data_IF_471517792820
#
_entry.id   IF_471517792820
#
_cell.length_a   1.000
_cell.length_b   1.000
_cell.length_c   1.000
_cell.angle_alpha   90.00
_cell.angle_beta   90.00
_cell.angle_gamma   90.00
#
_symmetry.space_group_name_H-M   'P 1'
#
loop_
_entity.id
_entity.type
_entity.pdbx_description
1 polymer ?
#
# COMPACT_ATOMS: atom_id res chain seq x y z
N UNK A 1 -26.58 -23.72 -25.44
CA UNK A 1 -28.17 -23.61 -24.94
C UNK A 1 -28.15 -21.98 -25.64
N UNK A 2 -29.45 -21.49 -26.09
CA UNK A 2 -29.95 -19.96 -26.79
C UNK A 2 -30.02 -19.50 -25.18
N UNK A 3 -29.64 -17.95 -25.28
CA UNK A 3 -30.27 -16.70 -23.87
C UNK A 3 -31.67 -16.77 -23.94
N UNK A 4 -32.52 -17.43 -25.13
CA UNK A 4 -34.28 -17.35 -24.61
C UNK A 4 -34.19 -18.71 -23.78
N UNK A 5 -33.71 -19.54 -23.95
CA UNK A 5 -34.06 -21.05 -23.07
C UNK A 5 -33.35 -20.47 -21.48
N UNK A 6 -32.55 -19.98 -21.36
CA UNK A 6 -31.76 -19.50 -19.85
C UNK A 6 -32.85 -18.11 -19.19
N UNK A 7 -33.58 -17.25 -20.41
CA UNK A 7 -34.26 -16.39 -19.85
C UNK A 7 -35.87 -17.42 -19.23
N UNK A 8 -36.32 -18.63 -20.17
CA UNK A 8 -37.33 -18.81 -19.53
C UNK A 8 -37.44 -20.39 -18.18
N UNK A 9 -36.03 -20.57 -18.23
CA UNK A 9 -35.95 -21.21 -16.43
C UNK A 9 -35.76 -20.47 -15.87
N UNK A 10 -35.60 -19.03 -15.73
CA UNK A 10 -35.16 -17.76 -14.91
C UNK A 10 -36.67 -17.66 -14.34
N UNK A 11 -37.40 -17.20 -15.30
CA UNK A 11 -39.06 -17.23 -15.17
C UNK A 11 -39.28 -18.52 -14.45
N UNK A 12 -39.13 -19.42 -14.80
CA UNK A 12 -40.12 -20.46 -14.25
C UNK A 12 -39.90 -20.74 -12.68
N UNK A 13 -38.32 -20.49 -12.59
CA UNK A 13 -37.94 -20.65 -11.03
C UNK A 13 -38.34 -19.34 -10.01
N UNK A 14 -38.22 -18.57 -10.97
CA UNK A 14 -39.19 -17.45 -9.67
C UNK A 14 -40.15 -17.73 -9.64
N UNK A 15 -41.45 -18.06 -10.62
CA UNK A 15 -42.61 -18.55 -10.59
C UNK A 15 -42.77 -19.75 -9.35
N UNK A 16 -41.88 -20.99 -9.49
CA UNK A 16 -41.95 -21.53 -8.52
C UNK A 16 -41.67 -21.19 -7.11
N UNK A 17 -40.41 -19.88 -6.70
CA UNK A 17 -40.07 -19.70 -5.40
C UNK A 17 -41.44 -18.94 -4.67
N UNK A 18 -41.73 -17.82 -5.64
CA UNK A 18 -42.70 -17.02 -5.21
C UNK A 18 -43.95 -18.00 -4.96
N UNK A 19 -44.49 -19.11 -5.41
CA UNK A 19 -45.31 -20.21 -5.33
C UNK A 19 -45.51 -20.85 -3.73
N UNK A 20 -44.06 -21.08 -3.46
CA UNK A 20 -43.39 -22.16 -2.66
C UNK A 20 -43.46 -21.50 -1.54
N UNK A 21 -43.26 -19.91 -1.87
CA UNK A 21 -43.63 -19.03 -0.35
C UNK A 21 -44.33 -18.91 0.25
N UNK A 22 -45.58 -18.96 -0.39
CA UNK A 22 -47.08 -18.24 -0.06
C UNK A 22 -47.58 -19.87 0.50
N UNK A 23 -48.31 -19.42 1.63
CA UNK A 23 -48.74 -20.69 2.01
C UNK A 23 -50.27 -20.88 1.51
N UNK A 24 -50.45 -22.32 1.51
CA UNK A 24 -51.84 -22.78 0.61
C UNK A 24 -52.85 -21.84 1.33
N UNK A 25 -53.69 -21.19 0.76
CA UNK A 25 -55.07 -20.50 1.09
C UNK A 25 -56.25 -21.33 1.66
N UNK A 26 -56.61 -21.09 2.58
CA UNK A 26 -57.84 -21.72 3.31
C UNK A 26 -58.96 -22.02 2.45
N UNK A 27 -59.66 -20.84 1.46
CA UNK A 27 -60.05 -21.34 0.24
C UNK A 27 -59.89 -22.45 -1.05
N UNK A 28 -58.55 -23.47 -0.40
CA UNK A 28 -58.44 -24.26 -1.24
C UNK A 28 -58.66 -25.73 -1.18
N UNK A 29 -59.51 -26.37 -1.89
CA UNK A 29 -60.25 -27.65 -1.68
C UNK A 29 -59.38 -28.60 -0.41
N UNK A 30 -58.49 -28.63 -0.70
CA UNK A 30 -57.30 -30.12 0.08
C UNK A 30 -56.94 -28.47 1.42
N UNK A 31 -57.36 -27.79 1.82
CA UNK A 31 -57.38 -27.36 3.24
C UNK A 31 -58.60 -27.37 3.84
N UNK A 32 -59.46 -27.19 3.22
CA UNK A 32 -60.87 -27.21 4.04
C UNK A 32 -60.89 -28.78 4.22
N UNK A 33 -60.46 -29.94 3.05
CA UNK A 33 -60.15 -31.02 3.95
C UNK A 33 -59.39 -31.64 4.45
N UNK A 34 -58.49 -31.21 4.74
CA UNK A 34 -57.72 -31.32 6.52
C UNK A 34 -57.83 -30.94 6.82
N UNK A 35 -58.98 -29.39 7.25
CA UNK A 35 -59.64 -28.58 8.45
C UNK A 35 -60.58 -30.31 8.99
N UNK A 36 -61.20 -30.54 8.07
CA UNK A 36 -62.40 -31.44 8.17
C UNK A 36 -61.98 -32.91 8.73
N UNK A 37 -60.44 -32.85 8.87
CA UNK A 37 -59.68 -33.64 9.43
C UNK A 37 -59.46 -33.86 10.88
N UNK A 38 -59.76 -32.30 11.66
CA UNK A 38 -59.01 -31.45 12.91
C UNK A 38 -57.76 -31.07 11.97
N UNK A 39 -57.10 -30.83 11.27
CA UNK A 39 -56.26 -29.91 10.61
C UNK A 39 -56.32 -28.32 11.41
N UNK A 40 -55.56 -28.10 12.12
CA UNK A 40 -55.40 -26.51 12.04
C UNK A 40 -54.02 -25.67 11.60
N UNK A 41 -54.08 -24.64 11.50
CA UNK A 41 -52.67 -23.79 10.86
C UNK A 41 -51.91 -23.30 11.80
N UNK A 42 -50.84 -24.42 11.76
CA UNK A 42 -49.50 -24.19 12.42
C UNK A 42 -49.09 -25.46 13.38
N UNK A 43 -50.10 -26.80 13.45
CA UNK A 43 -50.20 -28.17 13.85
C UNK A 43 -48.99 -28.97 12.41
N UNK A 44 -48.32 -29.60 13.59
CA UNK A 44 -47.64 -30.36 12.84
C UNK A 44 -49.35 -32.20 12.67
N UNK A 45 -49.01 -32.84 10.75
CA UNK A 45 -48.99 -34.03 10.39
C UNK A 45 -48.72 -35.21 11.16
N UNK A 46 -49.18 -36.03 11.94
CA UNK A 46 -48.37 -37.20 12.42
C UNK A 46 -49.04 -37.33 14.13
N UNK A 47 -49.35 -38.87 14.55
CA UNK A 47 -49.15 -38.96 16.04
C UNK A 47 -48.55 -38.32 17.14
N UNK A 48 -49.04 -37.88 18.34
CA UNK A 48 -48.64 -37.13 19.03
C UNK A 48 -48.08 -38.23 20.20
N UNK A 49 -46.70 -38.20 20.63
CA UNK A 49 -46.25 -39.74 21.37
C UNK A 49 -46.71 -39.42 22.89
N UNK A 50 -46.66 -37.94 23.53
CA UNK A 50 -47.15 -37.36 24.71
C UNK A 50 -47.58 -36.01 24.50
N UNK A 51 -48.30 -35.38 25.77
CA UNK A 51 -49.72 -34.49 25.93
C UNK A 51 -48.71 -33.14 25.54
N UNK A 52 -47.69 -32.99 25.97
CA UNK A 52 -46.62 -31.74 26.05
C UNK A 52 -46.12 -31.90 24.25
N UNK A 53 -46.11 -32.95 23.77
CA UNK A 53 -45.67 -32.92 22.45
C UNK A 53 -46.28 -32.46 21.08
N UNK A 54 -45.81 -30.96 20.69
CA UNK A 54 -46.02 -30.34 19.84
C UNK A 54 -46.66 -31.33 17.85
N UNK A 55 -46.19 -32.49 18.00
CA UNK A 55 -45.75 -33.53 16.87
C UNK A 55 -44.91 -33.42 16.29
N UNK A 56 -44.09 -34.30 15.86
CA UNK A 56 -42.88 -34.51 15.73
C UNK A 56 -42.68 -34.24 13.88
N UNK A 57 -43.80 -33.85 13.42
CA UNK A 57 -44.06 -33.82 11.87
C UNK A 57 -43.12 -32.56 11.37
N UNK A 58 -43.09 -32.49 10.04
CA UNK A 58 -41.97 -31.17 9.63
C UNK A 58 -43.22 -30.32 9.36
N UNK A 59 -42.86 -28.88 9.66
CA UNK A 59 -44.10 -28.03 9.09
C UNK A 59 -43.80 -27.34 8.09
N UNK A 60 -42.61 -27.78 7.51
CA UNK A 60 -42.38 -26.85 6.32
C UNK A 60 -42.20 -27.96 5.80
N UNK A 61 -42.08 -27.49 4.10
CA UNK A 61 -42.27 -28.68 3.21
C UNK A 61 -39.84 -28.79 2.73
N UNK A 62 -39.78 -29.96 2.76
CA UNK A 62 -38.39 -29.93 2.14
C UNK A 62 -37.97 -29.26 1.21
N UNK A 63 -36.76 -28.53 1.19
CA UNK A 63 -36.44 -27.07 0.09
C UNK A 63 -35.74 -28.57 -0.89
N UNK A 64 -36.54 -28.13 -2.42
CA UNK A 64 -36.05 -29.31 -3.20
C UNK A 64 -34.95 -28.24 -4.02
N UNK A 65 -33.85 -28.48 -4.46
CA UNK A 65 -32.62 -27.79 -5.07
C UNK A 65 -32.68 -28.46 -6.68
N UNK A 66 -33.46 -27.91 -8.09
CA UNK A 66 -34.07 -29.12 -9.12
C UNK A 66 -32.57 -28.75 -9.79
N UNK A 67 -31.83 -29.35 -10.05
CA UNK A 67 -30.74 -28.95 -11.06
C UNK A 67 -30.86 -28.91 -12.42
N UNK A 68 -30.73 -27.40 -13.15
CA UNK A 68 -31.21 -27.50 -14.45
C UNK A 68 -30.04 -27.75 -15.50
N UNK A 69 -28.82 -27.91 -14.63
CA UNK A 69 -27.68 -28.31 -15.88
C UNK A 69 -27.48 -29.05 -15.95
N UNK A 70 -27.15 -29.50 -17.35
CA UNK A 70 -26.86 -31.11 -17.94
C UNK A 70 -25.11 -31.28 -17.07
N UNK A 71 -24.41 -30.31 -16.38
CA UNK A 71 -22.95 -31.15 -16.23
C UNK A 71 -23.26 -32.63 -14.69
N UNK A 72 -21.85 -32.53 -14.87
CA UNK A 72 -22.02 -34.14 -13.78
C UNK A 72 -21.97 -32.50 -12.14
N UNK A 73 -22.87 -34.22 -11.37
CA UNK A 73 -23.08 -33.78 -9.64
C UNK A 73 -21.41 -33.10 -9.27
N UNK A 74 -21.49 -32.07 -8.72
CA UNK A 74 -20.21 -32.12 -8.42
C UNK A 74 -19.10 -30.61 -8.74
N UNK A 75 -19.26 -30.65 -9.82
CA UNK A 75 -19.01 -29.65 -10.94
C UNK A 75 -19.11 -28.41 -10.77
N UNK A 76 -20.26 -27.69 -10.87
CA UNK A 76 -20.30 -26.26 -10.26
C UNK A 76 -19.65 -26.05 -9.11
N UNK A 77 -19.78 -26.78 -7.75
CA UNK A 77 -19.18 -26.50 -6.60
C UNK A 77 -17.75 -26.72 -6.89
N UNK A 78 -17.15 -27.24 -7.52
CA UNK A 78 -15.36 -27.53 -7.51
C UNK A 78 -15.28 -26.07 -8.46
N UNK A 79 -15.84 -25.81 -9.53
CA UNK A 79 -15.58 -24.99 -10.39
C UNK A 79 -15.77 -22.99 -9.97
N UNK A 80 -17.02 -23.24 -8.99
CA UNK A 80 -17.25 -21.66 -8.00
C UNK A 80 -15.72 -22.07 -7.16
N UNK A 81 -15.11 -23.08 -6.23
CA UNK A 81 -14.28 -22.92 -5.40
C UNK A 81 -12.70 -23.17 -6.00
N UNK A 82 -12.87 -23.40 -7.24
CA UNK A 82 -11.34 -23.36 -8.28
C UNK A 82 -11.24 -21.23 -8.19
N UNK A 83 -12.58 -20.74 -9.21
CA UNK A 83 -12.65 -19.20 -9.34
C UNK A 83 -12.58 -18.50 -8.08
N UNK A 84 -12.96 -18.97 -6.20
CA UNK A 84 -12.95 -18.35 -5.24
C UNK A 84 -10.78 -18.56 -4.95
N UNK A 85 -10.20 -19.80 -5.45
CA UNK A 85 -9.13 -19.68 -4.88
C UNK A 85 -8.53 -18.53 -5.95
N UNK A 86 -8.61 -18.25 -7.03
CA UNK A 86 -8.16 -17.72 -8.17
C UNK A 86 -8.13 -16.40 -7.73
N UNK A 87 -9.02 -15.35 -7.75
CA UNK A 87 -9.58 -14.37 -7.05
C UNK A 87 -8.93 -13.89 -5.79
N UNK A 88 -9.02 -14.89 -4.76
CA UNK A 88 -7.85 -14.77 -3.54
C UNK A 88 -6.68 -15.05 -3.89
N UNK A 89 -5.55 -15.29 -4.77
CA UNK A 89 -4.69 -15.54 -5.08
C UNK A 89 -4.46 -14.41 -5.91
N UNK A 90 -5.15 -13.71 -6.86
CA UNK A 90 -5.02 -12.17 -7.09
C UNK A 90 -5.10 -11.13 -6.03
N UNK A 91 -6.07 -10.99 -5.37
CA UNK A 91 -6.07 -10.05 -4.28
C UNK A 91 -4.92 -9.86 -3.18
N UNK A 92 -4.41 -11.42 -3.30
CA UNK A 92 -3.44 -11.17 -2.29
C UNK A 92 -1.82 -11.19 -2.79
N UNK A 93 -1.92 -11.17 -4.28
CA UNK A 93 -0.36 -10.80 -4.90
C UNK A 93 -0.87 -9.26 -5.44
N UNK A 94 -2.16 -8.51 -5.55
CA UNK A 94 -2.03 -7.26 -5.36
C UNK A 94 -1.95 -6.57 -4.84
N UNK A 95 -2.06 -7.07 -3.39
CA UNK A 95 -1.90 -6.42 -1.35
C UNK A 95 -0.05 -6.49 -1.96
N UNK A 96 0.13 -7.44 -1.79
CA UNK A 96 1.71 -7.91 -1.16
C UNK A 96 2.07 -6.14 -2.62
N UNK A 97 2.37 -6.47 -3.53
CA UNK A 97 2.87 -5.22 -4.61
C UNK A 97 2.37 -4.00 -4.39
N UNK A 98 1.28 -3.78 -3.73
CA UNK A 98 0.53 -1.82 -3.11
C UNK A 98 1.58 -1.94 -1.50
N UNK A 99 1.78 -3.12 -0.62
CA UNK A 99 2.61 -2.83 0.09
C UNK A 99 3.89 -2.64 -0.14
N UNK A 100 4.40 -3.46 -1.18
CA UNK A 100 5.92 -3.11 -1.96
C UNK A 100 5.58 -1.72 -1.82
N UNK A 101 4.82 -1.46 -2.67
CA UNK A 101 5.32 -0.18 -2.98
C UNK A 101 4.90 1.26 -2.62
N UNK A 102 4.65 1.30 -1.50
CA UNK A 102 4.47 1.83 -0.02
C UNK A 102 5.77 2.15 0.83
N UNK A 103 6.17 0.56 1.05
CA UNK A 103 7.52 0.25 1.37
C UNK A 103 8.32 1.77 0.66
N UNK A 104 8.80 1.01 -0.44
CA UNK A 104 9.40 2.10 -1.61
C UNK A 104 9.30 3.52 -1.58
N UNK A 105 8.01 3.78 -1.46
CA UNK A 105 7.83 5.74 -1.41
C UNK A 105 8.51 5.62 -0.14
N UNK A 106 8.11 5.45 1.39
CA UNK A 106 8.62 5.55 2.39
C UNK A 106 10.09 5.59 2.39
N UNK A 107 10.85 4.71 2.21
CA UNK A 107 12.23 4.74 2.30
C UNK A 107 12.80 5.91 1.23
N UNK A 108 11.91 5.95 -0.09
CA UNK A 108 12.64 7.33 -0.78
C UNK A 108 11.99 8.50 -0.10
N UNK A 109 11.23 8.77 0.69
CA UNK A 109 11.08 9.54 1.74
C UNK A 109 12.07 9.79 2.78
N UNK A 110 12.57 9.00 3.49
CA UNK A 110 13.58 8.98 4.32
C UNK A 110 14.90 9.27 3.94
N UNK A 111 15.22 8.79 2.76
CA UNK A 111 16.71 9.23 2.33
C UNK A 111 16.55 10.67 1.84
N UNK A 112 15.12 11.22 1.21
CA UNK A 112 15.06 12.87 1.16
C UNK A 112 15.32 13.92 2.15
N UNK A 113 14.76 12.79 3.27
CA UNK A 113 14.49 13.83 4.61
C UNK A 113 15.72 13.74 5.31
N UNK A 114 16.53 12.78 5.02
CA UNK A 114 17.92 12.70 5.13
C UNK A 114 19.15 13.55 4.76
N UNK A 115 18.75 13.36 3.71
CA UNK A 115 19.48 15.18 2.72
C UNK A 115 19.30 16.39 2.77
N UNK A 116 17.71 16.67 3.28
CA UNK A 116 17.77 17.54 3.55
C UNK A 116 18.11 18.48 5.00
N UNK A 117 18.20 17.11 6.32
CA UNK A 117 19.12 17.56 7.20
C UNK A 117 20.14 17.79 7.51
N UNK A 118 21.33 17.01 6.58
CA UNK A 118 22.41 16.99 6.90
C UNK A 118 22.75 18.37 5.67
N UNK A 119 21.85 18.90 4.71
CA UNK A 119 21.88 20.25 4.04
C UNK A 119 21.96 21.46 5.43
N UNK A 120 20.61 21.09 6.10
CA UNK A 120 20.14 22.55 6.99
C UNK A 120 21.68 22.38 8.11
N UNK A 121 21.99 20.83 8.69
CA UNK A 121 23.73 21.18 9.11
C UNK A 121 24.78 21.68 9.33
N UNK A 122 25.01 21.20 7.83
CA UNK A 122 25.92 22.29 7.12
C UNK A 122 25.98 23.81 7.02
N UNK A 123 24.54 23.93 6.52
CA UNK A 123 24.03 25.14 6.79
C UNK A 123 24.13 26.25 7.94
N UNK A 124 24.25 25.52 9.36
CA UNK A 124 23.86 25.92 10.57
C UNK A 124 25.65 26.13 11.07
N UNK A 125 26.11 25.14 10.40
CA UNK A 125 27.55 25.24 10.79
C UNK A 125 28.31 26.25 9.99
N UNK A 126 27.95 26.23 8.73
CA UNK A 126 28.25 27.71 8.52
C UNK A 126 28.13 28.91 8.88
N UNK A 127 26.61 29.22 9.57
CA UNK A 127 26.37 30.47 9.93
C UNK A 127 27.50 30.24 11.50
N UNK A 128 27.09 29.63 12.22
CA UNK A 128 28.07 29.47 13.50
C UNK A 128 29.57 30.01 13.51
N UNK A 129 30.05 29.37 12.01
CA UNK A 129 31.75 30.34 11.73
C UNK A 129 31.13 31.05 11.33
N UNK A 130 30.63 31.78 10.62
CA UNK A 130 30.30 33.50 10.34
C UNK A 130 30.32 33.87 11.49
N UNK A 131 29.31 33.71 12.61
CA UNK A 131 29.24 34.82 13.62
C UNK A 131 30.59 34.52 14.86
N UNK A 132 31.21 33.38 14.35
CA UNK A 132 32.02 33.04 15.25
C UNK A 132 33.46 34.28 14.80
N UNK A 133 33.46 34.41 13.31
CA UNK A 133 34.23 35.40 12.92
C UNK A 133 34.04 36.66 13.16
N UNK A 134 32.40 37.26 13.04
CA UNK A 134 32.38 38.24 13.32
C UNK A 134 32.21 38.83 15.01
N UNK A 135 32.80 38.10 15.56
CA UNK A 135 32.44 37.87 17.25
C UNK A 135 33.90 38.09 17.51
N UNK A 136 35.11 37.88 16.70
CA UNK A 136 36.50 39.08 16.78
C UNK A 136 37.05 37.88 17.70
N UNK A 137 36.76 36.67 17.21
CA UNK A 137 37.92 35.53 18.06
C UNK A 137 39.39 35.48 17.51
N UNK A 138 40.34 35.86 17.66
CA UNK A 138 41.74 36.36 16.94
C UNK A 138 42.28 35.03 16.41
N UNK A 139 42.38 34.23 17.28
CA UNK A 139 42.23 32.82 16.76
C UNK A 139 41.27 31.77 16.66
N UNK A 140 41.21 30.66 15.79
CA UNK A 140 40.42 29.14 15.95
C UNK A 140 41.24 28.75 16.71
N UNK A 141 40.19 28.33 17.83
CA UNK A 141 41.10 26.89 18.79
C UNK A 141 41.29 25.75 18.61
N UNK A 142 40.45 25.64 17.28
CA UNK A 142 40.73 24.49 16.18
C UNK A 142 40.82 24.64 15.03
N UNK A 143 41.01 24.30 14.02
CA UNK A 143 41.54 24.60 12.82
C UNK A 143 40.01 24.60 12.04
N UNK A 144 39.11 23.77 12.32
CA UNK A 144 37.91 23.27 11.48
C UNK A 144 36.76 24.61 11.82
N UNK A 145 37.12 25.75 12.49
CA UNK A 145 36.24 26.71 13.20
C UNK A 145 35.83 27.76 12.58
N UNK A 146 36.78 28.17 11.71
CA UNK A 146 37.00 28.84 10.45
C UNK A 146 36.61 28.52 9.07
N UNK A 147 35.78 28.97 8.36
CA UNK A 147 36.31 28.77 7.05
C UNK A 147 37.51 29.09 6.46
N UNK A 148 38.32 28.29 5.29
CA UNK A 148 39.37 28.40 4.75
C UNK A 148 39.21 28.47 3.60
N UNK A 149 39.64 29.83 3.04
CA UNK A 149 39.62 30.04 1.51
C UNK A 149 41.16 30.08 0.78
N UNK A 150 40.62 29.24 -0.53
CA UNK A 150 41.77 28.92 -1.46
C UNK A 150 42.38 30.23 -2.02
N UNK A 151 43.44 30.79 -1.88
CA UNK A 151 44.23 31.94 -2.31
C UNK A 151 44.27 31.28 -4.17
N UNK A 152 43.80 32.30 -4.69
CA UNK A 152 43.81 32.59 -6.32
C UNK A 152 45.34 32.43 -6.75
N UNK A 153 46.04 31.54 -7.26
CA UNK A 153 47.51 31.45 -7.89
C UNK A 153 46.84 32.10 -9.13
N UNK A 154 48.23 32.95 -8.97
CA UNK A 154 48.45 33.91 -10.13
C UNK A 154 48.24 33.80 -11.75
N UNK A 155 47.96 32.44 -11.72
CA UNK A 155 47.20 32.22 -12.94
C UNK A 155 46.10 32.13 -13.71
N UNK A 156 44.98 32.02 -12.77
CA UNK A 156 43.68 32.04 -12.70
C UNK A 156 42.62 33.50 -13.16
N UNK A 157 43.73 34.79 -12.89
CA UNK A 157 43.23 35.63 -14.20
C UNK A 157 43.98 36.18 -15.63
N UNK A 158 44.29 35.21 -16.19
CA UNK A 158 45.17 35.22 -17.24
C UNK A 158 44.58 33.72 -17.89
N UNK A 159 43.13 33.92 -18.10
CA UNK A 159 42.42 32.64 -19.38
C UNK A 159 42.49 33.70 -20.58
N UNK A 160 43.25 34.09 -21.65
CA UNK A 160 43.25 34.68 -22.55
C UNK A 160 45.06 34.56 -23.73
N UNK A 161 45.66 34.23 -22.65
CA UNK A 161 47.14 33.65 -23.20
C UNK A 161 47.94 32.60 -22.81
N UNK A 162 48.13 31.96 -24.38
CA UNK A 162 48.95 30.50 -24.11
C UNK A 162 50.40 31.34 -23.79
N UNK A 163 51.10 29.98 -22.66
CA UNK A 163 52.79 30.00 -22.49
C UNK A 163 52.76 28.97 -21.43
N UNK A 164 53.53 28.12 -22.30
CA UNK A 164 54.17 26.68 -21.69
C UNK A 164 55.56 27.32 -20.96
N UNK A 165 54.80 26.55 -19.23
CA UNK A 165 55.87 27.14 -18.36
C UNK A 165 55.86 25.54 -17.63
N UNK A 166 56.84 24.75 -17.05
CA UNK A 166 56.70 23.59 -16.19
C UNK A 166 56.05 23.99 -15.05
N UNK A 167 54.84 23.03 -14.75
CA UNK A 167 54.12 23.23 -13.71
C UNK A 167 55.08 22.68 -11.83
N UNK A 168 55.76 23.20 -11.06
CA UNK A 168 56.28 22.95 -10.08
C UNK A 168 55.27 22.48 -9.31
N UNK A 169 54.90 21.27 -8.36
CA UNK A 169 53.76 21.43 -7.62
C UNK A 169 53.73 22.19 -6.48
N UNK A 170 53.32 23.35 -6.91
CA UNK A 170 53.01 24.11 -5.67
C UNK A 170 51.82 23.84 -4.75
N UNK A 171 51.59 23.03 -3.88
CA UNK A 171 50.39 22.33 -3.00
C UNK A 171 49.64 23.77 -2.92
N UNK A 172 48.18 23.84 -3.21
CA UNK A 172 47.23 25.27 -2.60
C UNK A 172 47.05 25.42 -1.69
N UNK A 173 47.44 26.51 -1.49
CA UNK A 173 47.84 27.24 -0.22
C UNK A 173 46.39 27.81 0.35
N UNK A 174 45.76 27.59 1.49
CA UNK A 174 44.91 28.40 1.92
C UNK A 174 44.53 28.96 3.25
N UNK A 175 43.89 30.40 3.21
CA UNK A 175 44.17 30.98 4.36
C UNK A 175 42.75 31.28 5.28
N UNK A 176 42.70 31.72 6.15
CA UNK A 176 41.38 32.20 6.87
C UNK A 176 41.89 33.68 6.60
N UNK A 177 40.38 34.34 7.03
CA UNK A 177 39.99 35.82 6.78
C UNK A 177 40.65 36.65 7.13
N UNK A 178 41.15 36.11 8.11
CA UNK A 178 42.18 36.95 8.71
C UNK A 178 43.68 36.98 8.17
N UNK A 179 43.85 36.68 7.19
CA UNK A 179 45.14 36.64 6.40
C UNK A 179 45.90 35.25 6.88
N UNK A 180 46.21 34.48 8.06
CA UNK A 180 46.94 33.48 8.58
C UNK A 180 46.50 32.06 7.59
N UNK A 181 47.55 31.32 7.34
CA UNK A 181 47.50 30.39 6.63
C UNK A 181 46.66 28.88 7.42
N UNK A 182 45.98 28.51 6.45
CA UNK A 182 44.92 27.66 7.28
C UNK A 182 45.18 26.09 6.29
N UNK A 183 44.91 25.02 7.36
CA UNK A 183 44.55 23.66 6.39
C UNK A 183 43.69 23.95 5.70
N UNK A 184 43.75 22.91 4.33
CA UNK A 184 43.05 22.36 3.21
C UNK A 184 42.21 21.84 4.01
N UNK A 185 40.51 22.10 3.83
CA UNK A 185 39.60 21.43 4.11
C UNK A 185 38.64 21.32 3.26
N UNK A 186 38.06 20.25 3.21
CA UNK A 186 36.58 19.82 2.35
C UNK A 186 35.41 20.47 2.55
N UNK A 187 34.96 21.20 1.25
CA UNK A 187 33.87 21.74 1.30
C UNK A 187 32.70 21.32 1.09
N UNK A 188 32.37 20.89 2.33
CA UNK A 188 30.47 20.09 2.21
C UNK A 188 29.35 20.53 1.52
N UNK A 189 29.49 22.21 2.02
CA UNK A 189 28.82 23.10 0.76
C UNK A 189 28.95 22.54 -1.09
N UNK A 190 30.03 22.41 -1.39
CA UNK A 190 30.11 22.68 -2.68
C UNK A 190 30.24 21.31 -3.54
N UNK A 191 29.86 20.45 -2.53
CA UNK A 191 29.74 18.62 -2.76
C UNK A 191 28.12 18.84 -3.08
N UNK A 192 28.38 17.98 -4.24
CA UNK A 192 26.87 17.69 -5.35
C UNK A 192 26.00 16.70 -3.82
N UNK A 193 25.08 16.61 -4.20
CA UNK A 193 23.83 15.42 -3.12
C UNK A 193 24.73 14.03 -3.74
N UNK A 194 24.92 13.89 -5.00
CA UNK A 194 25.45 12.37 -5.18
C UNK A 194 26.83 12.16 -4.54
N UNK A 195 27.96 12.99 -4.43
CA UNK A 195 29.08 12.72 -3.42
C UNK A 195 28.80 12.70 -2.30
N UNK A 196 27.75 13.41 -1.99
CA UNK A 196 27.71 13.64 0.18
C UNK A 196 27.54 11.96 -0.06
N UNK A 197 26.34 11.52 -0.74
CA UNK A 197 25.42 10.49 -0.46
C UNK A 197 26.95 9.48 -0.65
N UNK A 198 27.58 9.20 -1.63
CA UNK A 198 28.61 8.42 -2.09
C UNK A 198 29.81 7.83 -1.30
N UNK A 199 30.40 9.27 -0.74
CA UNK A 199 31.50 9.53 0.25
C UNK A 199 31.04 9.16 1.89
N UNK A 200 30.24 9.88 2.24
CA UNK A 200 29.72 9.69 3.60
C UNK A 200 28.35 8.67 3.72
N UNK A 201 28.28 8.27 3.03
CA UNK A 201 26.61 7.39 3.01
C UNK A 201 25.29 8.49 3.56
N UNK A 202 25.21 9.49 3.25
CA UNK A 202 24.34 10.20 3.92
C UNK A 202 23.15 10.38 2.97
#
# INVERSE_FOLDING_TARGET
>A
MSAADNRQIKLEKAIRDDALSKPVPETSKGFALMAKMGFKPGMSLGKKKDVEDLGSGIKEPIKMEVKVSRSGLGHDSEQEYRAKQRLKQEMESMKRRAEQAVELIDDYRKRKRGMSNTKDLIRDIIASRKVCVEMNIEHPKQSWFWKSYKKPTSTDVLEGHQRAGSPEDEDPRYFYANGNEAPEEERFDELSDEELLERYGI
#
